data_IF_337329784091
#
_entry.id   IF_337329784091
#
_cell.length_a   1.000
_cell.length_b   1.000
_cell.length_c   1.000
_cell.angle_alpha   90.00
_cell.angle_beta   90.00
_cell.angle_gamma   90.00
#
_symmetry.space_group_name_H-M   'P 1'
#
loop_
_entity.id
_entity.type
_entity.pdbx_description
1 polymer ?
#
# COMPACT_ATOMS: atom_id res chain seq x y z
N UNK A 1 -11.15 -17.91 7.37
CA UNK A 1 -10.10 -17.69 6.75
C UNK A 1 -9.47 -18.10 5.12
N UNK A 2 -9.42 -19.18 4.58
CA UNK A 2 -9.03 -19.51 3.53
C UNK A 2 -9.86 -19.12 2.36
N UNK A 3 -11.31 -18.94 2.70
CA UNK A 3 -12.14 -18.98 1.57
C UNK A 3 -12.30 -17.19 1.70
N UNK A 4 -12.14 -16.67 3.04
CA UNK A 4 -11.96 -15.27 2.47
C UNK A 4 -10.59 -14.45 1.58
N UNK A 5 -9.41 -15.21 1.89
CA UNK A 5 -8.16 -15.05 1.26
C UNK A 5 -8.55 -15.04 -0.33
N UNK A 6 -8.72 -16.22 -0.08
CA UNK A 6 -8.59 -16.74 -1.74
C UNK A 6 -9.53 -15.54 -2.71
N UNK A 7 -11.03 -15.02 -2.08
CA UNK A 7 -11.90 -14.17 -2.68
C UNK A 7 -10.90 -12.80 -2.76
N UNK A 8 -10.27 -12.23 -1.82
CA UNK A 8 -9.51 -10.84 -1.97
C UNK A 8 -8.34 -11.10 -3.15
N UNK A 9 -7.55 -12.79 -3.29
CA UNK A 9 -6.91 -12.72 -4.46
C UNK A 9 -7.32 -12.63 -5.45
N UNK A 10 -9.01 -13.53 -6.20
CA UNK A 10 -9.66 -13.54 -6.97
C UNK A 10 -10.03 -12.01 -7.49
N UNK A 11 -10.28 -11.54 -6.75
CA UNK A 11 -10.72 -10.33 -7.00
C UNK A 11 -9.89 -9.21 -7.80
N UNK A 12 -8.66 -9.31 -6.72
CA UNK A 12 -7.10 -8.47 -7.07
C UNK A 12 -6.32 -9.23 -8.33
N UNK A 13 -6.69 -10.31 -8.93
CA UNK A 13 -6.12 -10.74 -9.98
C UNK A 13 -5.31 -10.37 -10.79
N UNK A 14 -5.73 -8.82 -11.39
CA UNK A 14 -5.17 -7.93 -12.56
C UNK A 14 -4.07 -7.31 -11.62
N UNK A 15 -4.15 -6.46 -10.27
CA UNK A 15 -3.04 -5.70 -9.38
C UNK A 15 -1.98 -6.75 -8.89
N UNK A 16 -2.04 -8.39 -9.27
CA UNK A 16 -1.43 -9.13 -8.94
C UNK A 16 -0.21 -9.09 -10.66
N UNK A 17 -1.15 -9.17 -11.66
CA UNK A 17 -0.47 -9.63 -12.73
C UNK A 17 0.22 -8.16 -13.04
N UNK A 18 -0.44 -7.21 -13.41
CA UNK A 18 0.08 -5.85 -12.74
C UNK A 18 1.67 -5.42 -12.44
N UNK A 19 1.86 -6.03 -11.09
CA UNK A 19 2.86 -5.50 -10.29
C UNK A 19 4.05 -6.75 -10.89
N UNK A 20 3.21 -8.31 -11.25
CA UNK A 20 4.53 -8.72 -11.23
C UNK A 20 4.97 -8.60 -12.82
N UNK A 21 4.61 -8.13 -13.64
CA UNK A 21 4.90 -7.23 -14.68
C UNK A 21 5.83 -6.25 -14.93
N UNK A 22 5.37 -5.97 -13.97
CA UNK A 22 6.49 -4.36 -13.47
C UNK A 22 7.39 -4.54 -13.36
N UNK A 23 7.53 -5.97 -12.19
CA UNK A 23 9.23 -6.37 -12.06
C UNK A 23 9.74 -6.73 -12.81
N UNK A 24 9.05 -7.65 -13.36
CA UNK A 24 9.84 -8.20 -14.67
C UNK A 24 10.86 -7.21 -15.75
N UNK A 25 9.58 -6.19 -16.38
CA UNK A 25 9.71 -4.88 -16.95
C UNK A 25 11.17 -4.35 -16.37
N UNK A 26 11.09 -4.28 -15.08
CA UNK A 26 11.75 -2.80 -14.12
C UNK A 26 13.29 -3.78 -14.41
N UNK A 27 13.10 -4.94 -14.33
CA UNK A 27 14.40 -5.70 -13.62
C UNK A 27 14.66 -6.12 -15.93
N UNK A 28 14.29 -6.37 -16.32
CA UNK A 28 14.29 -6.39 -17.63
C UNK A 28 15.78 -4.92 -18.32
N UNK A 29 14.65 -3.80 -17.98
CA UNK A 29 15.85 -2.15 -18.07
C UNK A 29 16.41 -2.00 -17.54
N UNK A 30 17.31 -2.41 -16.31
CA UNK A 30 17.88 -2.95 -15.52
C UNK A 30 19.40 -3.45 -16.34
N UNK A 31 18.72 -4.89 -16.64
CA UNK A 31 19.72 -5.86 -17.80
C UNK A 31 20.27 -5.35 -18.70
N UNK A 32 19.44 -4.41 -19.38
CA UNK A 32 19.83 -3.77 -20.77
C UNK A 32 20.10 -2.10 -20.77
N UNK A 33 20.34 -1.50 -19.84
CA UNK A 33 20.98 -0.46 -19.66
C UNK A 33 21.64 0.58 -20.16
N UNK A 34 22.54 -0.71 -21.13
CA UNK A 34 23.71 -0.30 -22.01
C UNK A 34 22.94 -0.29 -22.98
N UNK A 35 21.92 -0.02 -23.67
CA UNK A 35 21.32 -0.05 -24.83
C UNK A 35 21.15 1.18 -25.32
N UNK A 36 21.65 2.28 -25.96
CA UNK A 36 21.52 3.75 -26.69
C UNK A 36 20.18 4.30 -26.39
N UNK A 37 19.06 3.36 -26.57
CA UNK A 37 17.73 3.80 -27.23
C UNK A 37 16.51 3.63 -25.95
N UNK A 38 17.03 3.42 -24.70
CA UNK A 38 15.69 3.14 -24.15
C UNK A 38 15.34 4.78 -23.30
N UNK A 39 15.75 5.65 -23.34
CA UNK A 39 15.35 6.98 -22.62
C UNK A 39 13.71 7.51 -23.01
N UNK A 40 13.12 7.58 -24.10
CA UNK A 40 11.86 7.63 -23.99
C UNK A 40 10.77 6.40 -23.56
N UNK A 41 11.14 5.48 -23.00
CA UNK A 41 10.30 4.33 -22.44
C UNK A 41 10.72 4.55 -21.21
N UNK A 42 11.80 5.21 -20.32
CA UNK A 42 11.62 5.40 -18.67
C UNK A 42 10.81 6.34 -17.91
N UNK A 43 10.37 7.49 -19.36
CA UNK A 43 9.43 7.95 -18.44
C UNK A 43 7.79 7.37 -18.34
N UNK A 44 7.51 7.02 -19.47
CA UNK A 44 6.28 5.66 -19.77
C UNK A 44 6.39 4.78 -18.62
N UNK A 45 7.52 4.56 -18.31
CA UNK A 45 8.02 2.86 -17.06
C UNK A 45 8.22 3.60 -16.17
N UNK A 46 8.24 5.19 -15.48
CA UNK A 46 8.08 5.62 -14.02
C UNK A 46 6.88 5.92 -14.09
N UNK A 47 5.48 6.63 -14.75
CA UNK A 47 4.54 6.35 -15.00
C UNK A 47 3.77 5.51 -14.35
N UNK A 48 3.80 3.81 -15.13
CA UNK A 48 3.41 2.75 -14.93
C UNK A 48 3.70 2.27 -13.61
N UNK A 49 4.94 2.35 -12.91
CA UNK A 49 5.45 2.33 -11.58
C UNK A 49 4.49 3.36 -10.51
N UNK A 50 4.39 4.27 -10.75
CA UNK A 50 3.24 5.40 -9.70
C UNK A 50 2.19 4.36 -9.63
N UNK A 51 1.64 3.92 -11.24
CA UNK A 51 -0.29 3.39 -11.15
C UNK A 51 0.63 2.06 -10.20
N UNK A 52 1.37 1.15 -10.96
CA UNK A 52 1.64 0.21 -9.89
C UNK A 52 1.73 0.46 -8.47
N UNK A 53 2.24 1.26 -7.35
CA UNK A 53 2.54 1.76 -6.26
C UNK A 53 0.97 1.53 -6.00
N UNK A 54 0.25 2.89 -6.61
CA UNK A 54 -1.04 3.03 -6.14
C UNK A 54 -2.13 2.21 -6.15
N UNK A 55 -2.44 0.90 -7.53
CA UNK A 55 -3.03 0.18 -7.24
C UNK A 55 -2.02 -1.31 -5.92
N UNK A 56 -1.02 -1.28 -5.64
CA UNK A 56 -1.05 -2.24 -4.70
C UNK A 56 -0.74 -1.73 -3.32
N UNK A 57 -1.10 -0.78 -3.48
CA UNK A 57 -1.60 -0.30 -2.07
C UNK A 57 -2.95 0.11 -1.51
N UNK A 58 -3.28 0.18 -2.71
CA UNK A 58 -5.08 0.62 -2.28
C UNK A 58 -5.55 -0.70 -2.58
N UNK A 59 -5.15 -1.86 -2.38
CA UNK A 59 -5.93 -3.02 -3.33
C UNK A 59 -7.28 -3.30 -2.12
N UNK A 60 -6.82 -3.37 -0.97
CA UNK A 60 -8.04 -3.74 -0.37
C UNK A 60 -9.31 -2.58 0.07
N UNK A 61 -8.50 -1.66 -0.33
CA UNK A 61 -10.07 -0.62 -0.87
C UNK A 61 -10.79 -0.95 -1.79
N UNK A 62 -10.08 -1.51 -2.71
CA UNK A 62 -10.70 -1.74 -3.89
C UNK A 62 -11.42 -2.74 -3.86
N UNK A 63 -10.96 -4.21 -3.40
CA UNK A 63 -11.75 -5.02 -2.68
C UNK A 63 -13.16 -4.73 -2.23
N UNK A 64 -13.10 -4.21 -1.16
CA UNK A 64 -13.95 -3.48 -0.55
C UNK A 64 -15.08 -2.92 -0.81
N UNK A 65 -14.77 -2.00 -2.36
CA UNK A 65 -15.45 -1.24 -2.99
C UNK A 65 -16.35 -1.95 -3.73
N UNK A 66 -15.64 -3.03 -4.72
CA UNK A 66 -16.32 -4.01 -5.38
C UNK A 66 -17.16 -4.83 -4.52
N UNK A 67 -16.59 -5.16 -3.39
CA UNK A 67 -18.26 -6.45 -2.43
C UNK A 67 -19.37 -5.45 -2.06
N UNK A 68 -19.15 -4.02 -1.88
CA UNK A 68 -20.39 -3.09 -1.79
C UNK A 68 -21.29 -3.06 -3.30
N UNK A 69 -20.71 -3.01 -4.32
CA UNK A 69 -21.60 -2.79 -5.35
C UNK A 69 -22.01 -3.95 -6.06
N UNK A 70 -21.37 -4.98 -5.54
CA UNK A 70 -22.09 -6.83 -6.05
C UNK A 70 -23.07 -6.69 -4.86
N UNK A 71 -24.44 -6.76 -5.45
CA UNK A 71 -25.49 -7.30 -4.74
C UNK A 71 -25.24 -8.72 -4.41
N UNK A 72 -25.23 -10.01 -5.10
CA UNK A 72 -24.79 -11.19 -5.26
C UNK A 72 -23.78 -11.67 -4.65
N UNK A 73 -22.84 -11.09 -3.93
CA UNK A 73 -21.85 -11.26 -2.87
C UNK A 73 -22.34 -11.13 -1.50
N UNK A 74 -23.30 -10.68 -1.42
CA UNK A 74 -23.57 -10.93 0.01
C UNK A 74 -23.98 -11.73 0.22
N UNK A 75 -24.15 -12.70 -0.51
CA UNK A 75 -24.27 -14.21 -0.36
C UNK A 75 -22.92 -14.71 0.12
N UNK A 76 -21.86 -14.68 -0.52
CA UNK A 76 -20.78 -14.91 -0.31
C UNK A 76 -19.97 -15.01 0.83
N UNK A 77 -20.09 -13.67 1.55
CA UNK A 77 -20.29 -12.78 2.76
C UNK A 77 -21.24 -13.25 3.88
N UNK A 78 -22.31 -14.09 3.68
CA UNK A 78 -23.40 -14.21 4.24
C UNK A 78 -23.54 -16.12 4.52
N UNK A 79 -22.40 -16.47 3.77
CA UNK A 79 -22.18 -17.70 4.15
C UNK A 79 -21.06 -17.90 5.62
N UNK A 80 -21.02 -18.90 6.73
CA UNK A 80 -20.82 -18.53 7.67
C UNK A 80 -18.88 -18.50 7.92
N UNK A 81 -18.68 -17.12 7.47
CA UNK A 81 -17.47 -16.79 7.94
C UNK A 81 -17.88 -15.92 8.74
N UNK A 82 -17.15 -16.04 10.00
CA UNK A 82 -16.70 -14.94 11.13
C UNK A 82 -16.36 -13.54 10.96
N UNK A 83 -16.76 -12.68 11.67
CA UNK A 83 -15.99 -11.80 10.97
C UNK A 83 -14.72 -11.02 11.18
N UNK A 84 -14.32 -11.72 12.57
CA UNK A 84 -13.13 -11.99 13.23
C UNK A 84 -11.72 -12.58 11.84
N UNK A 85 -12.79 -13.70 11.17
CA UNK A 85 -11.98 -14.53 10.24
C UNK A 85 -11.63 -13.42 8.89
N UNK A 86 -12.64 -12.46 8.37
CA UNK A 86 -12.52 -11.56 7.47
C UNK A 86 -11.24 -10.77 7.96
N UNK A 87 -11.45 -10.08 9.01
CA UNK A 87 -10.58 -9.19 9.25
C UNK A 87 -8.87 -9.77 9.34
N UNK A 88 -8.98 -11.16 10.11
CA UNK A 88 -7.80 -11.73 9.66
C UNK A 88 -7.04 -11.51 8.26
N UNK A 89 -8.21 -12.03 7.29
CA UNK A 89 -7.45 -12.05 5.99
C UNK A 89 -7.30 -10.92 5.21
N UNK A 90 -7.89 -10.24 5.79
CA UNK A 90 -8.11 -8.35 4.86
C UNK A 90 -6.45 -8.00 5.71
N UNK A 91 -6.27 -8.43 6.88
CA UNK A 91 -4.91 -7.84 7.26
C UNK A 91 -3.23 -8.42 6.30
N UNK A 92 -3.67 -9.97 6.41
CA UNK A 92 -2.79 -10.80 5.98
C UNK A 92 -2.71 -10.20 4.46
N UNK A 93 -3.72 -10.06 3.65
CA UNK A 93 -3.95 -9.69 2.44
C UNK A 93 -2.99 -8.38 2.02
N UNK A 94 -3.48 -7.26 3.44
CA UNK A 94 -2.81 -6.30 3.03
C UNK A 94 -0.99 -6.08 3.43
N UNK A 95 -0.62 -6.91 4.04
CA UNK A 95 0.38 -7.05 4.38
C UNK A 95 1.50 -7.63 3.03
N UNK A 96 0.90 -8.46 2.34
CA UNK A 96 1.31 -9.59 1.38
C UNK A 96 1.28 -8.42 0.33
N UNK A 97 0.25 -7.28 0.01
CA UNK A 97 0.17 -6.57 -1.23
C UNK A 97 1.27 -5.59 -0.93
N UNK A 98 1.70 -4.84 0.55
CA UNK A 98 2.49 -3.95 1.02
C UNK A 98 4.20 -4.68 0.57
N UNK A 99 4.32 -6.05 0.74
CA UNK A 99 5.18 -6.66 0.27
C UNK A 99 5.50 -6.74 -1.11
N UNK A 100 4.34 -7.00 -1.81
CA UNK A 100 4.15 -6.69 -3.59
C UNK A 100 4.86 -5.09 -3.77
N UNK A 101 4.04 -4.12 -3.34
CA UNK A 101 4.14 -2.70 -3.46
C UNK A 101 6.09 -2.54 -3.02
N UNK A 102 6.66 -3.22 -2.19
CA UNK A 102 7.68 -3.07 -1.85
C UNK A 102 8.88 -3.46 -2.92
N UNK A 103 8.20 -4.68 -3.49
CA UNK A 103 8.99 -5.69 -4.51
C UNK A 103 9.13 -5.02 -6.13
N UNK A 104 8.01 -4.34 -6.11
CA UNK A 104 7.91 -3.23 -7.42
C UNK A 104 8.90 -2.28 -7.24
N UNK A 105 8.58 -1.85 -6.55
CA UNK A 105 9.48 -0.29 -5.96
C UNK A 105 10.78 -0.40 -5.70
N UNK A 106 11.29 -1.84 -5.47
CA UNK A 106 12.96 -2.09 -5.89
C UNK A 106 13.01 -2.66 -6.37
N UNK A 107 12.46 -3.53 -7.72
CA UNK A 107 13.05 -3.37 -8.69
C UNK A 107 13.10 -2.03 -9.81
N UNK A 108 11.84 -1.15 -9.34
CA UNK A 108 12.10 0.16 -10.20
C UNK A 108 13.56 0.90 -9.43
N UNK A 109 13.74 0.93 -8.36
CA UNK A 109 14.84 1.67 -7.78
C UNK A 109 16.04 1.57 -8.92
N UNK A 110 16.42 0.07 -9.10
CA UNK A 110 17.38 -0.30 -9.72
C UNK A 110 17.84 0.05 -10.97
N UNK A 111 16.59 0.81 -11.93
CA UNK A 111 17.04 0.80 -12.90
C UNK A 111 17.57 2.54 -13.24
N UNK A 112 17.25 3.46 -12.09
CA UNK A 112 17.59 4.37 -12.01
C UNK A 112 19.23 4.45 -11.02
N UNK A 113 19.43 3.51 -10.20
CA UNK A 113 20.41 3.65 -8.98
C UNK A 113 19.88 4.52 -8.22
N UNK A 114 18.51 5.17 -7.89
CA UNK A 114 18.29 5.99 -7.01
C UNK A 114 17.52 5.63 -5.84
N UNK A 115 19.12 5.27 -4.89
CA UNK A 115 18.48 4.26 -3.58
C UNK A 115 18.04 5.31 -2.59
N UNK A 116 17.78 6.95 -2.84
CA UNK A 116 17.58 7.70 -1.48
C UNK A 116 16.26 7.40 -1.74
N UNK A 117 15.61 6.91 -2.38
CA UNK A 117 14.31 6.75 -2.72
C UNK A 117 13.50 5.56 -1.74
N UNK A 118 14.06 4.96 -1.40
CA UNK A 118 13.76 3.75 -0.27
C UNK A 118 13.60 4.69 0.74
N UNK A 119 14.08 6.02 1.45
CA UNK A 119 13.36 6.96 2.77
C UNK A 119 11.91 7.02 2.18
N UNK A 120 11.72 7.42 0.96
CA UNK A 120 10.59 8.37 0.13
C UNK A 120 9.34 6.82 0.53
N UNK A 121 9.87 5.83 0.52
CA UNK A 121 9.13 4.01 0.70
C UNK A 121 8.77 3.89 1.88
N UNK A 122 9.93 3.89 2.45
CA UNK A 122 9.17 3.70 3.99
C UNK A 122 8.82 4.26 4.98
N UNK A 123 8.02 5.61 4.33
CA UNK A 123 7.43 6.58 4.89
C UNK A 123 5.92 6.50 4.00
N UNK A 124 5.97 5.69 2.94
CA UNK A 124 4.79 5.69 2.18
C UNK A 124 4.34 4.45 3.08
N UNK A 125 5.05 3.15 3.16
CA UNK A 125 5.18 1.97 3.60
C UNK A 125 3.99 2.60 5.42
N UNK A 126 5.01 2.90 6.18
CA UNK A 126 4.39 3.44 7.51
C UNK A 126 3.33 4.29 7.75
N UNK A 127 2.93 5.26 6.55
CA UNK A 127 1.56 5.68 6.30
C UNK A 127 0.55 4.74 6.11
N UNK A 128 0.91 4.31 5.39
CA UNK A 128 -0.42 2.87 4.60
C UNK A 128 -0.35 2.18 5.40
N UNK A 129 0.33 1.63 7.01
CA UNK A 129 -0.05 0.84 8.00
C UNK A 129 -0.49 1.87 8.75
N UNK A 130 -0.84 3.19 9.50
CA UNK A 130 -1.13 3.86 9.85
C UNK A 130 -2.59 4.07 9.59
N UNK A 131 -2.96 4.19 8.32
CA UNK A 131 -3.88 4.53 7.50
C UNK A 131 -4.90 3.24 7.80
N UNK A 132 -4.35 2.02 7.33
CA UNK A 132 -4.82 0.78 7.39
C UNK A 132 -5.04 0.57 8.78
N UNK A 133 -4.52 0.86 9.58
CA UNK A 133 -5.32 0.91 11.53
C UNK A 133 -6.17 1.88 11.51
N UNK A 134 -6.40 2.94 10.95
CA UNK A 134 -7.50 3.45 11.13
C UNK A 134 -9.11 2.89 10.68
N UNK A 135 -8.66 2.46 9.18
CA UNK A 135 -9.41 1.44 8.26
C UNK A 135 -10.10 0.60 8.57
N UNK A 136 -9.15 -0.06 9.66
CA UNK A 136 -9.52 -1.53 10.88
C UNK A 136 -10.45 -0.92 11.88
N UNK A 137 -10.01 -0.02 12.68
CA UNK A 137 -11.05 0.93 13.49
C UNK A 137 -12.33 0.72 12.93
N UNK A 138 -12.40 1.64 11.54
CA UNK A 138 -13.59 2.41 11.55
C UNK A 138 -14.49 0.99 10.87
N UNK A 139 -14.02 -0.18 9.79
CA UNK A 139 -14.54 -1.16 10.09
C UNK A 139 -14.97 -2.30 10.93
N UNK A 140 -14.43 -2.92 12.03
CA UNK A 140 -14.95 -2.63 13.65
C UNK A 140 -16.11 -2.22 14.34
N UNK A 141 -16.50 -0.75 13.74
CA UNK A 141 -17.61 0.06 14.30
C UNK A 141 -18.64 0.05 13.25
N UNK A 142 -18.67 0.05 12.07
CA UNK A 142 -19.59 0.60 10.64
C UNK A 142 -19.77 -0.89 9.41
N UNK A 143 -18.77 -1.22 9.16
CA UNK A 143 -18.50 -2.42 8.66
C UNK A 143 -18.24 -2.02 7.35
N UNK A 144 -18.73 -2.30 5.73
CA UNK A 144 -18.83 -1.90 4.75
C UNK A 144 -19.37 -0.77 4.76
N UNK A 145 -20.36 -0.34 5.70
CA UNK A 145 -20.74 0.99 5.39
C UNK A 145 -19.58 2.47 4.99
N UNK A 146 -20.13 3.02 3.87
CA UNK A 146 -19.33 4.61 3.85
C UNK A 146 -17.93 4.26 3.07
N UNK A 147 -17.61 3.24 2.31
CA UNK A 147 -16.64 2.58 1.81
C UNK A 147 -15.64 3.93 1.34
N UNK A 148 -16.25 4.48 0.57
CA UNK A 148 -15.58 5.56 -0.49
C UNK A 148 -15.01 6.82 0.20
N UNK A 149 -16.04 6.97 1.58
CA UNK A 149 -15.12 8.02 2.23
C UNK A 149 -14.07 7.82 3.35
N UNK A 150 -13.99 6.20 3.63
CA UNK A 150 -12.64 5.44 4.22
C UNK A 150 -11.51 5.47 3.38
N UNK A 151 -11.97 4.93 1.78
CA UNK A 151 -10.89 4.87 0.92
C UNK A 151 -9.94 6.63 0.34
N UNK A 152 -11.31 7.69 0.35
CA UNK A 152 -10.78 9.23 -0.04
C UNK A 152 -9.75 9.74 1.53
N UNK A 153 -10.16 8.74 2.85
CA UNK A 153 -9.59 9.34 4.11
C UNK A 153 -7.98 8.45 3.85
N UNK A 154 -7.92 7.33 2.97
CA UNK A 154 -6.80 5.86 3.17
C UNK A 154 -5.68 7.45 2.43
N UNK A 155 -6.22 7.41 1.13
CA UNK A 155 -5.70 8.66 -0.30
C UNK A 155 -4.72 9.37 0.28
N UNK A 156 -5.42 10.31 1.00
CA UNK A 156 -5.27 11.91 1.26
C UNK A 156 -3.91 12.13 1.70
N UNK A 157 -3.49 11.21 2.97
CA UNK A 157 -2.32 11.15 3.97
C UNK A 157 -1.45 11.32 3.01
N UNK A 158 -1.66 9.86 1.86
CA UNK A 158 -0.69 9.33 1.01
C UNK A 158 0.12 9.76 0.04
N UNK A 159 -1.02 10.62 -0.22
CA UNK A 159 -1.25 11.79 -1.24
C UNK A 159 0.08 12.91 -0.88
N UNK A 160 -0.15 13.47 -0.01
CA UNK A 160 0.49 14.37 0.78
C UNK A 160 1.95 14.04 1.48
N UNK A 161 2.23 12.81 1.33
CA UNK A 161 3.52 12.45 2.12
C UNK A 161 4.13 12.01 0.89
N UNK A 162 3.36 11.74 -0.54
CA UNK A 162 3.84 11.89 -1.40
C UNK A 162 4.54 13.08 -2.43
N UNK A 163 3.71 14.01 -2.13
CA UNK A 163 3.76 15.33 -2.46
C UNK A 163 5.41 16.21 -1.68
N UNK A 164 4.76 15.96 -0.07
CA UNK A 164 5.56 17.11 0.62
C UNK A 164 6.96 16.03 1.42
N UNK A 165 6.74 14.90 1.03
CA UNK A 165 8.04 14.23 1.52
C UNK A 165 9.16 13.39 0.02
N UNK A 166 8.53 12.86 -0.40
CA UNK A 166 8.91 11.64 -1.62
C UNK A 166 9.29 12.74 -3.01
N UNK A 167 8.97 13.94 -3.34
CA UNK A 167 9.20 14.95 -3.83
C UNK A 167 10.24 15.64 -3.66
N UNK A 168 10.16 16.19 -2.23
CA UNK A 168 11.20 17.33 -2.05
C UNK A 168 12.80 16.16 -2.23
N UNK A 169 12.25 14.84 -1.26
CA UNK A 169 13.76 14.06 -1.53
C UNK A 169 14.27 13.27 -2.85
N UNK A 170 13.49 13.36 -3.77
CA UNK A 170 13.98 13.60 -5.26
C UNK A 170 14.93 14.76 -5.49
N UNK A 171 14.31 16.02 -4.93
CA UNK A 171 14.70 17.07 -5.81
C UNK A 171 16.13 17.62 -5.00
N UNK A 172 16.20 17.23 -3.57
CA UNK A 172 17.57 17.61 -2.76
C UNK A 172 18.62 16.67 -3.32
N UNK A 173 18.34 15.56 -4.03
CA UNK A 173 19.51 14.45 -4.86
C UNK A 173 19.49 15.40 -5.89
N UNK A 174 18.87 15.62 -6.89
CA UNK A 174 18.61 15.70 -8.45
C UNK A 174 19.57 17.42 -8.36
N UNK A 175 19.26 18.26 -7.38
CA UNK A 175 20.36 20.00 -7.51
C UNK A 175 20.66 19.83 -6.36
N UNK A 176 21.46 18.79 -6.02
CA UNK A 176 22.45 18.66 -4.59
C UNK A 176 22.21 19.41 -3.66
N UNK A 177 21.33 20.27 -3.44
CA UNK A 177 20.96 21.05 -2.22
C UNK A 177 21.80 20.60 -0.96
N UNK A 178 22.57 21.51 -0.68
CA UNK A 178 22.88 21.39 1.10
C UNK A 178 21.79 21.56 1.76
N UNK A 179 21.29 20.84 2.79
CA UNK A 179 20.25 20.76 3.69
C UNK A 179 20.96 20.83 5.29
N UNK A 180 20.18 22.13 5.49
CA UNK A 180 20.07 22.44 6.88
C UNK A 180 19.79 20.80 7.95
N UNK A 181 20.44 20.48 9.43
CA UNK A 181 19.92 19.55 10.04
C UNK A 181 18.58 18.98 10.11
N UNK A 182 17.72 20.11 9.98
CA UNK A 182 16.28 19.88 10.20
C UNK A 182 15.73 19.01 8.97
N UNK A 183 16.12 19.74 7.86
CA UNK A 183 15.66 18.77 6.49
C UNK A 183 16.44 17.12 6.42
N UNK A 184 17.48 17.49 6.81
CA UNK A 184 17.83 16.02 6.56
C UNK A 184 17.34 14.89 8.06
N UNK A 185 17.23 15.26 9.27
CA UNK A 185 16.54 14.48 10.10
C UNK A 185 14.66 14.10 9.46
N UNK A 186 13.92 15.29 8.78
CA UNK A 186 12.92 15.32 8.60
C UNK A 186 13.14 14.15 7.16
N UNK A 187 14.05 14.24 6.15
CA UNK A 187 14.20 13.54 5.00
C UNK A 187 13.87 11.78 5.16
N UNK A 188 15.91 12.04 6.02
CA UNK A 188 16.52 10.70 6.41
C UNK A 188 15.81 10.07 7.70
N UNK A 189 15.61 10.35 8.45
CA UNK A 189 15.31 10.00 10.14
C UNK A 189 13.87 9.29 10.24
N UNK A 190 12.72 10.50 10.41
CA UNK A 190 11.80 10.10 10.15
C UNK A 190 10.74 8.94 9.22
N UNK A 191 11.60 9.14 8.17
CA UNK A 191 10.59 7.36 7.60
C UNK A 191 10.80 6.30 8.46
N UNK A 192 12.13 6.01 9.48
CA UNK A 192 11.81 4.63 9.79
C UNK A 192 11.16 5.07 11.00
N UNK A 193 11.05 6.21 11.95
CA UNK A 193 10.12 6.47 12.75
C UNK A 193 8.56 6.15 12.59
N UNK A 194 8.27 6.83 11.14
CA UNK A 194 6.87 6.63 11.07
C UNK A 194 6.41 5.14 10.56
N UNK A 195 7.76 4.33 9.99
CA UNK A 195 7.81 2.86 9.82
C UNK A 195 7.33 2.01 11.02
N UNK A 196 7.84 1.98 11.72
CA UNK A 196 8.10 1.69 13.39
C UNK A 196 6.89 1.65 13.97
N UNK A 197 6.54 3.23 14.12
CA UNK A 197 5.45 3.34 14.82
C UNK A 197 3.95 3.06 14.04
N UNK A 198 4.03 2.98 12.79
CA UNK A 198 2.58 2.51 11.87
C UNK A 198 2.53 0.71 12.13
N UNK A 199 3.67 0.18 12.05
CA UNK A 199 3.64 -1.52 12.46
C UNK A 199 2.96 -1.38 13.51
N UNK A 200 3.81 -0.90 14.84
CA UNK A 200 3.10 -0.95 16.16
C UNK A 200 1.31 -0.79 16.06
N UNK A 201 1.12 0.31 15.46
CA UNK A 201 -0.41 1.39 15.43
C UNK A 201 -1.14 0.21 14.62
N UNK A 202 -0.51 -0.66 13.81
CA UNK A 202 -1.01 -1.36 12.76
C UNK A 202 -1.33 -2.91 13.81
N UNK A 203 -0.22 -3.52 14.54
CA UNK A 203 -0.96 -4.16 15.50
C UNK A 203 -1.65 -4.12 16.61
N UNK A 204 -1.92 -3.02 17.24
CA UNK A 204 -2.52 -2.41 18.06
C UNK A 204 -4.02 -2.66 17.79
N UNK A 205 -4.25 -1.80 16.81
CA UNK A 205 -5.41 -1.66 16.38
C UNK A 205 -5.75 -2.97 15.70
N UNK A 206 -5.37 -3.82 14.82
CA UNK A 206 -5.94 -5.72 15.01
C UNK A 206 -6.28 -5.95 15.95
N UNK A 207 -5.51 -5.95 16.97
CA UNK A 207 -5.85 -6.83 18.06
C UNK A 207 -7.45 -5.96 19.34
N UNK A 208 -7.48 -4.82 19.27
CA UNK A 208 -8.20 -4.23 19.32
C UNK A 208 -9.90 -3.96 18.67
N UNK A 209 -9.33 -3.84 17.31
CA UNK A 209 -10.60 -4.34 16.36
C UNK A 209 -10.89 -5.93 16.52
N UNK A 210 -10.32 -6.56 16.68
CA UNK A 210 -10.63 -8.09 17.03
C UNK A 210 -11.42 -8.34 18.41
N UNK A 211 -11.03 -7.76 18.99
CA UNK A 211 -11.93 -7.75 20.64
C UNK A 211 -13.01 -7.17 20.55
N UNK A 212 -13.45 -5.92 20.05
CA UNK A 212 -14.54 -5.32 19.74
C UNK A 212 -15.24 -6.41 18.87
N UNK A 213 -15.21 -6.71 17.55
CA UNK A 213 -15.89 -8.09 16.42
C UNK A 213 -16.19 -8.71 17.51
N UNK A 214 -15.42 -10.04 18.45
CA UNK A 214 -16.44 -10.91 19.01
C UNK A 214 -16.99 -10.34 20.32
N UNK A 215 -17.16 -8.92 21.14
CA UNK A 215 -17.90 -8.46 21.76
C UNK A 215 -19.35 -8.40 20.99
N UNK A 216 -18.98 -8.13 19.42
CA UNK A 216 -20.36 -7.50 18.91
C UNK A 216 -21.05 -8.69 18.07
N UNK A 217 -20.61 -10.11 17.97
CA UNK A 217 -20.61 -11.32 17.26
C UNK A 217 -21.13 -11.81 18.09
N UNK A 218 -21.57 -11.82 19.28
CA UNK A 218 -22.10 -12.66 20.26
C UNK A 218 -23.89 -12.48 19.80
N UNK A 219 -24.52 -12.80 18.97
CA UNK A 219 -25.67 -12.89 18.48
C UNK A 219 -25.75 -14.20 17.71
#
# INVERSE_FOLDING_TARGET
>A
MKKQLYLNFSYSKWIWLFGGVMIIVNLTLTAFQSADNIQPLIEIINILNIIALGYTMSSMQSIHARIRENDSHQFLYALPVRKSEILRADCIYHIIMLLLTVAVFSSYVTIGHKYHLYYGLLMLVGASLFMMSLYNIMFSQTWIQNVYIKTFIYFIPLGIIFMFHVMPLNNTFIYDLDLGAAWEFYLFRIPFIVLVAGALVYAVSYYFAKKKIIKSDII
#
